data_IF_548246922376
#
_entry.id   IF_548246922376
#
_cell.length_a   1.000
_cell.length_b   1.000
_cell.length_c   1.000
_cell.angle_alpha   90.00
_cell.angle_beta   90.00
_cell.angle_gamma   90.00
#
_symmetry.space_group_name_H-M   'P 1'
#
loop_
_entity.id
_entity.type
_entity.pdbx_description
1 polymer ?
#
# COMPACT_ATOMS: atom_id res chain seq x y z
N UNK A 1 -8.94 -10.37 22.31
CA UNK A 1 -7.42 -9.58 22.25
C UNK A 1 -7.68 -8.11 22.55
N UNK A 2 -7.28 -7.26 23.54
CA UNK A 2 -7.63 -5.97 23.90
C UNK A 2 -6.96 -5.14 23.26
N UNK A 3 -7.55 -3.72 22.96
CA UNK A 3 -7.22 -2.78 22.33
C UNK A 3 -6.07 -2.29 22.18
N UNK A 4 -4.90 -2.69 23.23
CA UNK A 4 -4.18 -1.72 23.68
C UNK A 4 -3.54 -0.43 22.94
N UNK A 5 -3.36 -1.14 22.08
CA UNK A 5 -2.12 -0.50 20.94
C UNK A 5 -2.44 0.65 20.19
N UNK A 6 -2.48 2.03 20.37
CA UNK A 6 -2.82 3.28 19.83
C UNK A 6 -2.38 3.59 18.61
N UNK A 7 -3.45 3.79 17.47
CA UNK A 7 -3.15 3.90 16.41
C UNK A 7 -3.36 6.15 16.39
N UNK A 8 -1.85 6.82 16.30
CA UNK A 8 -2.21 8.77 16.17
C UNK A 8 -1.68 8.54 15.18
N UNK A 9 -2.01 9.61 14.32
CA UNK A 9 -1.92 10.40 12.51
C UNK A 9 -2.25 11.49 12.76
N UNK A 10 -1.52 12.69 12.22
CA UNK A 10 -1.22 13.76 12.27
C UNK A 10 -2.09 14.58 10.56
N UNK A 11 -3.55 14.74 10.85
CA UNK A 11 -4.11 15.40 9.47
C UNK A 11 -4.25 17.17 10.08
N UNK A 12 -4.78 17.73 8.82
CA UNK A 12 -5.19 19.06 8.77
C UNK A 12 -7.09 18.98 9.02
N UNK A 13 -7.44 19.88 9.85
CA UNK A 13 -8.32 20.10 10.37
C UNK A 13 -9.41 20.00 9.35
N UNK A 14 -9.65 20.18 8.26
CA UNK A 14 -10.99 20.65 7.15
C UNK A 14 -10.97 18.49 6.66
N UNK A 15 -9.84 17.83 6.51
CA UNK A 15 -9.92 16.97 6.19
C UNK A 15 -10.72 15.70 7.21
N UNK A 16 -9.85 15.88 8.71
CA UNK A 16 -10.76 15.56 9.88
C UNK A 16 -12.31 15.87 9.95
N UNK A 17 -12.49 16.76 9.70
CA UNK A 17 -13.90 17.27 9.46
C UNK A 17 -14.88 16.32 8.60
N UNK A 18 -14.39 16.82 7.13
CA UNK A 18 -15.18 16.07 6.07
C UNK A 18 -15.11 14.53 6.02
N UNK A 19 -13.75 14.11 6.85
CA UNK A 19 -14.17 12.32 6.95
C UNK A 19 -15.05 12.00 8.17
N UNK A 20 -15.01 12.73 9.16
CA UNK A 20 -15.97 12.46 10.28
C UNK A 20 -17.36 12.26 9.71
N UNK A 21 -17.47 13.18 9.05
CA UNK A 21 -19.05 13.82 8.83
C UNK A 21 -19.85 12.49 7.89
N UNK A 22 -18.62 11.91 6.72
CA UNK A 22 -18.60 10.79 6.02
C UNK A 22 -18.87 9.73 6.63
N UNK A 23 -18.30 9.26 7.83
CA UNK A 23 -17.94 8.01 8.47
C UNK A 23 -19.38 7.75 9.40
N UNK A 24 -19.67 8.96 10.31
CA UNK A 24 -20.89 9.32 10.59
C UNK A 24 -22.40 8.97 10.01
N UNK A 25 -22.16 9.53 8.62
CA UNK A 25 -23.52 9.14 7.72
C UNK A 25 -23.43 7.66 7.30
N UNK A 26 -22.50 7.17 7.04
CA UNK A 26 -22.01 5.21 7.29
C UNK A 26 -22.49 4.75 8.44
N UNK A 27 -22.50 5.07 9.47
CA UNK A 27 -22.74 4.88 11.15
C UNK A 27 -21.30 4.45 11.58
N UNK A 28 -20.59 4.52 11.25
CA UNK A 28 -19.00 4.30 11.39
C UNK A 28 -18.40 5.42 12.27
N UNK A 29 -17.66 5.50 13.64
CA UNK A 29 -16.05 6.25 14.22
C UNK A 29 -15.27 6.48 13.06
N UNK A 30 -14.09 7.14 13.22
CA UNK A 30 -12.95 7.13 12.81
C UNK A 30 -12.22 6.06 13.12
N UNK A 31 -12.62 5.87 14.10
CA UNK A 31 -11.68 4.24 14.69
C UNK A 31 -12.00 3.54 14.19
N UNK A 32 -13.22 2.98 14.20
CA UNK A 32 -14.08 1.63 13.10
C UNK A 32 -13.05 1.83 12.05
N UNK A 33 -12.92 2.57 11.13
CA UNK A 33 -12.85 2.82 9.50
C UNK A 33 -11.35 2.70 9.85
N UNK A 34 -10.34 3.35 10.67
CA UNK A 34 -9.10 2.97 11.04
C UNK A 34 -8.55 1.46 11.29
N UNK A 35 -9.60 1.48 11.85
CA UNK A 35 -9.39 -0.77 12.38
C UNK A 35 -10.08 -1.51 11.19
N UNK A 36 -10.47 -1.77 10.35
CA UNK A 36 -10.87 -1.52 9.27
C UNK A 36 -9.95 -1.73 8.11
N UNK A 37 -9.61 -0.48 8.12
CA UNK A 37 -8.08 -0.25 7.00
C UNK A 37 -7.29 -1.37 7.49
N UNK A 38 -6.73 -1.27 8.68
CA UNK A 38 -5.69 -2.05 8.86
C UNK A 38 -5.56 -3.24 9.21
N UNK A 39 -6.94 -4.12 9.48
CA UNK A 39 -7.27 -5.14 9.19
C UNK A 39 -7.37 -6.02 7.44
N UNK A 40 -7.58 -4.96 6.80
CA UNK A 40 -7.55 -5.41 5.30
C UNK A 40 -6.49 -5.33 4.71
N UNK A 41 -5.65 -4.81 5.33
CA UNK A 41 -4.22 -4.70 4.62
C UNK A 41 -3.34 -5.45 5.03
N UNK A 42 -3.41 -6.21 6.38
CA UNK A 42 -2.99 -7.00 7.07
C UNK A 42 -2.97 -8.38 6.09
N UNK A 43 -4.68 -8.40 6.15
CA UNK A 43 -5.15 -9.97 5.44
C UNK A 43 -4.56 -10.07 3.76
N UNK A 44 -4.94 -8.89 3.46
CA UNK A 44 -4.79 -8.91 1.96
C UNK A 44 -3.63 -8.25 0.93
N UNK A 45 -2.62 -8.04 1.91
CA UNK A 45 -1.42 -7.08 1.47
C UNK A 45 -1.63 -6.47 0.62
N UNK A 46 -2.13 -5.24 0.76
CA UNK A 46 -3.06 -4.30 -0.41
C UNK A 46 -3.34 -3.47 0.17
N UNK A 47 -3.37 -2.03 -0.19
CA UNK A 47 -4.41 -0.64 0.20
C UNK A 47 -5.96 -0.89 -0.39
N UNK A 48 -6.73 -0.31 0.11
CA UNK A 48 -8.00 -0.68 -0.15
C UNK A 48 -8.60 0.04 -1.32
N UNK A 49 -7.40 1.38 -1.42
CA UNK A 49 -7.67 1.56 -2.64
C UNK A 49 -6.63 1.80 -4.12
N UNK A 50 -6.53 1.91 -5.19
CA UNK A 50 -5.64 1.55 -6.42
C UNK A 50 -4.69 2.69 -5.61
N UNK A 51 -3.19 2.39 -5.28
CA UNK A 51 -1.99 3.25 -5.32
C UNK A 51 -1.30 3.27 -6.69
N UNK A 52 -1.47 4.36 -7.42
CA UNK A 52 -1.00 4.58 -8.74
C UNK A 52 -0.05 4.65 -8.94
N UNK A 53 0.59 5.47 -8.27
CA UNK A 53 2.16 6.21 -7.93
C UNK A 53 3.35 4.63 -7.51
N UNK A 54 3.79 4.51 -8.47
CA UNK A 54 5.14 3.16 -8.05
C UNK A 54 5.96 3.59 -7.06
N UNK A 55 6.28 3.29 -5.90
CA UNK A 55 7.00 3.75 -4.92
C UNK A 55 8.81 4.27 -5.74
N UNK A 56 9.69 5.00 -4.55
CA UNK A 56 10.52 5.48 -5.56
C UNK A 56 11.69 3.87 -5.79
N UNK A 57 11.87 2.91 -5.12
CA UNK A 57 12.35 1.98 -5.76
C UNK A 57 11.88 1.30 -6.94
N UNK A 58 10.45 0.97 -6.54
CA UNK A 58 10.04 0.89 -8.27
C UNK A 58 10.14 1.57 -9.20
N UNK A 59 10.31 2.87 -9.12
CA UNK A 59 10.69 4.24 -10.17
C UNK A 59 12.26 3.46 -11.02
N UNK A 60 12.86 3.65 -9.85
CA UNK A 60 14.18 3.46 -9.86
C UNK A 60 14.95 2.30 -11.08
N UNK A 61 13.93 1.07 -10.60
CA UNK A 61 13.90 -0.36 -11.20
C UNK A 61 13.91 -0.27 -12.74
N UNK A 62 12.79 0.73 -12.74
CA UNK A 62 12.08 1.20 -14.09
C UNK A 62 12.57 1.67 -14.97
N UNK A 63 13.69 2.84 -14.25
CA UNK A 63 14.33 3.55 -15.09
C UNK A 63 15.43 2.47 -15.62
N UNK A 64 16.32 2.00 -14.77
CA UNK A 64 17.74 1.13 -15.24
C UNK A 64 17.25 0.11 -16.28
N UNK A 65 16.58 -0.71 -16.11
CA UNK A 65 15.28 -1.12 -17.26
C UNK A 65 15.32 -0.79 -18.85
N UNK A 66 14.50 0.50 -18.69
CA UNK A 66 14.64 1.42 -19.79
C UNK A 66 15.91 2.21 -20.08
N UNK A 67 16.61 2.23 -19.12
CA UNK A 67 18.20 2.50 -19.71
C UNK A 67 19.43 1.71 -20.59
N UNK A 68 18.80 0.47 -20.37
CA UNK A 68 19.05 -1.11 -20.82
C UNK A 68 19.85 -1.45 -19.90
N UNK A 69 19.99 -1.16 -18.75
CA UNK A 69 20.98 -2.16 -17.68
C UNK A 69 19.91 -3.17 -16.72
N UNK A 70 18.86 -3.64 -17.50
CA UNK A 70 18.34 -4.93 -17.26
C UNK A 70 19.20 -6.07 -17.65
N UNK A 71 18.95 -7.27 -16.89
CA UNK A 71 19.61 -8.18 -16.93
C UNK A 71 19.31 -8.89 -18.45
N UNK A 72 19.77 -9.68 -19.55
CA UNK A 72 19.02 -10.25 -20.82
C UNK A 72 19.23 -11.52 -20.75
N UNK A 73 18.62 -12.53 -20.91
CA UNK A 73 18.90 -14.00 -20.79
C UNK A 73 18.10 -14.69 -22.12
N UNK A 74 19.00 -15.56 -22.48
CA UNK A 74 18.69 -16.17 -23.99
C UNK A 74 17.52 -16.94 -23.85
N UNK A 75 17.29 -17.44 -22.82
CA UNK A 75 15.40 -18.60 -22.70
C UNK A 75 15.17 -18.32 -21.91
N UNK A 76 13.61 -18.91 -21.03
CA UNK A 76 13.29 -18.36 -20.16
C UNK A 76 14.13 -19.54 -19.20
N UNK A 77 14.24 -20.56 -19.63
CA UNK A 77 15.18 -21.47 -18.24
C UNK A 77 16.48 -20.93 -17.86
N UNK A 78 17.22 -19.84 -18.46
CA UNK A 78 17.98 -19.29 -17.90
C UNK A 78 17.64 -18.23 -16.63
N UNK A 79 16.57 -17.47 -17.38
CA UNK A 79 16.31 -16.74 -16.33
C UNK A 79 15.87 -17.49 -15.13
N UNK A 80 15.17 -18.28 -15.12
CA UNK A 80 14.79 -19.11 -13.78
C UNK A 80 15.95 -19.56 -12.96
N UNK A 81 16.59 -20.12 -13.66
CA UNK A 81 17.69 -20.78 -12.89
C UNK A 81 18.63 -19.91 -12.43
N UNK A 82 18.63 -18.33 -12.73
CA UNK A 82 19.14 -16.95 -12.27
C UNK A 82 18.64 -16.79 -11.17
N UNK A 83 16.76 -16.82 -11.09
CA UNK A 83 16.19 -16.46 -9.62
C UNK A 83 16.43 -17.29 -9.19
N UNK A 84 16.80 -18.84 -9.36
CA UNK A 84 16.89 -19.72 -7.96
C UNK A 84 14.86 -19.75 -8.10
N UNK A 85 14.62 -20.12 -9.28
CA UNK A 85 12.99 -20.83 -9.37
C UNK A 85 12.92 -21.94 -10.20
#
# INVERSE_FOLDING_TARGET
MSADTVVRARIDRDTKARATAALQAMGLSVSDAIRLLLLRVADEKRLPFAVHVPNATTVKAMQEVAAGKGKRFGSADDLFRDLDL
#
